data_IF_519692602910
#
_entry.id   IF_519692602910
#
_cell.length_a   1.000
_cell.length_b   1.000
_cell.length_c   1.000
_cell.angle_alpha   90.00
_cell.angle_beta   90.00
_cell.angle_gamma   90.00
#
_symmetry.space_group_name_H-M   'P 1'
#
loop_
_entity.id
_entity.type
_entity.pdbx_description
1 polymer ?
#
# COMPACT_ATOMS: atom_id res chain seq x y z
N UNK A 1 -19.51 -27.24 -18.36
CA UNK A 1 -19.25 -27.33 -17.51
C UNK A 1 -18.96 -26.58 -16.36
N UNK A 2 -19.98 -25.83 -15.86
CA UNK A 2 -19.30 -24.71 -14.79
C UNK A 2 -18.36 -25.13 -13.79
N UNK A 3 -17.63 -26.15 -13.15
CA UNK A 3 -16.97 -26.64 -12.50
C UNK A 3 -15.65 -26.94 -13.21
N UNK A 4 -14.63 -25.77 -12.72
CA UNK A 4 -12.65 -26.22 -13.41
C UNK A 4 -11.98 -26.77 -12.09
N UNK A 5 -11.04 -27.98 -12.24
CA UNK A 5 -10.27 -27.84 -11.19
C UNK A 5 -9.55 -26.76 -10.65
N UNK A 6 -9.00 -26.49 -9.48
CA UNK A 6 -8.58 -25.72 -8.95
C UNK A 6 -6.94 -25.68 -9.42
N UNK A 7 -6.01 -24.75 -9.67
CA UNK A 7 -4.87 -24.77 -10.45
C UNK A 7 -3.81 -25.33 -9.32
N UNK A 8 -4.34 -24.36 -8.06
CA UNK A 8 -2.97 -25.08 -6.44
C UNK A 8 -3.35 -25.93 -5.69
N UNK A 9 -4.78 -26.35 -5.75
CA UNK A 9 -4.86 -27.74 -4.75
C UNK A 9 -5.61 -28.92 -5.71
N UNK A 10 -5.26 -29.74 -4.82
CA UNK A 10 -5.69 -31.31 -5.34
C UNK A 10 -6.87 -31.22 -4.87
N UNK A 11 -7.68 -31.66 -5.77
CA UNK A 11 -9.24 -32.59 -5.60
C UNK A 11 -10.03 -31.29 -5.12
N UNK A 12 -9.92 -30.13 -5.42
CA UNK A 12 -10.70 -29.08 -5.36
C UNK A 12 -11.28 -28.65 -6.66
N UNK A 13 -12.26 -28.34 -6.85
CA UNK A 13 -13.21 -27.34 -8.00
C UNK A 13 -13.62 -26.09 -7.57
N UNK A 14 -13.44 -25.12 -8.75
CA UNK A 14 -13.88 -24.07 -8.70
C UNK A 14 -14.92 -23.93 -9.46
N UNK A 15 -16.55 -23.57 -8.96
CA UNK A 15 -17.28 -23.41 -9.75
C UNK A 15 -17.90 -21.97 -10.13
N UNK A 16 -18.11 -22.18 -11.31
CA UNK A 16 -18.10 -20.78 -12.03
C UNK A 16 -19.47 -20.57 -12.49
N UNK A 17 -20.12 -19.98 -12.11
CA UNK A 17 -21.96 -20.28 -12.11
C UNK A 17 -22.23 -19.20 -13.48
N UNK A 18 -21.54 -17.89 -13.72
CA UNK A 18 -21.67 -17.10 -14.87
C UNK A 18 -21.05 -17.26 -15.44
N UNK A 19 -19.86 -18.18 -15.96
CA UNK A 19 -18.74 -18.56 -16.95
C UNK A 19 -19.05 -17.64 -18.28
N UNK A 20 -20.64 -18.43 -18.58
CA UNK A 20 -20.42 -18.26 -20.33
C UNK A 20 -21.17 -16.57 -20.87
N UNK A 21 -21.56 -15.97 -19.22
CA UNK A 21 -22.32 -14.81 -19.85
C UNK A 21 -20.94 -13.36 -20.19
N UNK A 22 -21.75 -12.81 -21.07
CA UNK A 22 -21.18 -11.57 -21.14
C UNK A 22 -21.23 -10.17 -20.12
N UNK A 23 -21.02 -9.36 -20.07
CA UNK A 23 -21.04 -7.96 -19.25
C UNK A 23 -22.36 -7.37 -19.77
N UNK A 24 -23.03 -7.96 -20.90
CA UNK A 24 -24.43 -7.09 -21.34
C UNK A 24 -25.18 -7.84 -20.69
N UNK A 25 -24.85 -9.70 -20.50
CA UNK A 25 -25.96 -11.02 -19.72
C UNK A 25 -26.43 -10.52 -18.33
N UNK A 26 -25.01 -9.77 -17.51
CA UNK A 26 -24.57 -9.08 -16.29
C UNK A 26 -25.70 -8.09 -15.91
N UNK A 27 -25.76 -7.10 -16.85
CA UNK A 27 -26.05 -5.72 -16.75
C UNK A 27 -27.64 -6.13 -16.99
N UNK A 28 -28.34 -6.65 -18.20
CA UNK A 28 -29.92 -7.49 -18.10
C UNK A 28 -30.54 -7.66 -17.12
N UNK A 29 -29.36 -9.08 -16.77
CA UNK A 29 -30.00 -9.10 -15.06
C UNK A 29 -29.95 -8.56 -14.13
N UNK A 30 -29.12 -7.99 -13.80
CA UNK A 30 -29.35 -6.50 -12.45
C UNK A 30 -30.34 -5.72 -12.92
N UNK A 31 -30.25 -4.98 -14.08
CA UNK A 31 -31.37 -4.03 -14.13
C UNK A 31 -32.96 -4.85 -14.17
N UNK A 32 -33.14 -6.57 -14.36
CA UNK A 32 -34.43 -6.55 -14.17
C UNK A 32 -34.67 -7.33 -12.76
N UNK A 33 -33.47 -7.93 -12.04
CA UNK A 33 -33.65 -8.25 -10.72
C UNK A 33 -33.27 -7.52 -8.87
N UNK A 34 -34.84 -7.42 -8.59
CA UNK A 34 -34.03 -6.47 -7.62
C UNK A 34 -33.09 -7.04 -6.44
N UNK A 35 -32.08 -5.84 -6.09
CA UNK A 35 -30.94 -6.21 -5.00
C UNK A 35 -31.29 -6.47 -3.56
N UNK A 36 -30.95 -7.84 -3.55
CA UNK A 36 -31.41 -8.24 -2.14
C UNK A 36 -31.00 -7.22 -1.15
N UNK A 37 -30.26 -6.45 -1.08
CA UNK A 37 -30.01 -5.33 0.14
C UNK A 37 -30.63 -4.15 -0.01
N UNK A 38 -31.28 -4.10 -0.83
CA UNK A 38 -32.33 -2.50 -0.82
C UNK A 38 -32.02 -1.44 -2.16
N UNK A 39 -30.43 -1.31 -2.75
CA UNK A 39 -30.14 -0.88 -2.92
C UNK A 39 -30.62 -1.24 -5.14
N UNK A 40 -30.73 0.25 -5.37
CA UNK A 40 -31.26 0.31 -7.09
C UNK A 40 -30.53 0.08 -7.79
N UNK A 41 -30.08 -1.29 -8.42
CA UNK A 41 -29.38 -1.63 -9.64
C UNK A 41 -29.39 -0.45 -10.74
N UNK A 42 -30.64 0.37 -10.84
CA UNK A 42 -30.06 1.62 -11.89
C UNK A 42 -28.97 2.98 -11.15
N UNK A 43 -28.99 2.47 -10.06
CA UNK A 43 -28.00 3.76 -9.43
C UNK A 43 -26.43 3.31 -9.79
N UNK A 44 -26.42 2.20 -9.13
CA UNK A 44 -25.10 1.83 -9.89
C UNK A 44 -24.63 1.97 -11.35
N UNK A 45 -26.13 1.26 -12.27
CA UNK A 45 -25.63 1.95 -13.60
C UNK A 45 -25.12 3.29 -14.02
N UNK A 46 -25.90 4.42 -13.42
CA UNK A 46 -25.88 5.44 -13.22
C UNK A 46 -24.31 5.90 -12.72
N UNK A 47 -24.07 5.27 -11.59
CA UNK A 47 -22.31 5.13 -11.42
C UNK A 47 -21.34 5.45 -12.24
N UNK A 48 -21.48 3.94 -12.84
CA UNK A 48 -20.82 3.51 -14.23
C UNK A 48 -20.97 4.10 -15.18
N UNK A 49 -22.34 5.48 -15.42
CA UNK A 49 -22.12 6.10 -16.71
C UNK A 49 -21.08 7.52 -16.53
N UNK A 50 -21.45 7.98 -15.08
CA UNK A 50 -20.61 8.76 -14.87
C UNK A 50 -19.42 8.74 -14.81
N UNK A 51 -18.59 7.24 -14.67
CA UNK A 51 -17.79 7.55 -14.23
C UNK A 51 -16.63 6.60 -15.91
N UNK A 52 -17.78 7.20 -16.95
CA UNK A 52 -16.81 6.65 -18.10
C UNK A 52 -16.41 8.04 -18.72
N UNK A 53 -15.20 8.08 -19.41
CA UNK A 53 -14.74 8.82 -20.58
C UNK A 53 -15.91 9.52 -21.49
N UNK A 54 -16.61 10.14 -21.55
CA UNK A 54 -17.58 10.50 -22.33
C UNK A 54 -18.72 10.34 -22.37
N UNK A 55 -19.46 10.20 -21.32
CA UNK A 55 -20.63 9.60 -20.72
C UNK A 55 -21.16 8.59 -21.23
N UNK A 56 -20.54 7.55 -21.92
CA UNK A 56 -21.33 6.40 -22.78
C UNK A 56 -21.41 5.10 -22.09
N UNK A 57 -22.36 4.75 -22.40
CA UNK A 57 -23.84 3.89 -21.64
C UNK A 57 -22.76 2.14 -21.55
N UNK A 58 -22.54 1.62 -20.25
CA UNK A 58 -21.99 0.33 -20.13
C UNK A 58 -22.08 -0.85 -20.79
N UNK A 59 -23.55 -0.73 -21.07
CA UNK A 59 -24.44 -1.61 -22.13
C UNK A 59 -24.08 -1.36 -23.89
N UNK A 60 -22.78 -2.62 -23.95
CA UNK A 60 -22.38 -1.82 -25.11
C UNK A 60 -23.10 -2.41 -26.95
N UNK A 61 -22.80 -1.76 -27.75
CA UNK A 61 -23.68 -2.25 -28.90
C UNK A 61 -22.96 -2.12 -29.67
N UNK A 62 -21.46 -2.48 -29.82
CA UNK A 62 -20.69 -2.74 -30.14
C UNK A 62 -19.35 -3.74 -29.76
N UNK A 63 -19.27 -4.87 -30.08
CA UNK A 63 -18.29 -5.87 -29.48
C UNK A 63 -16.66 -5.28 -29.82
N UNK A 64 -16.22 -4.35 -30.26
CA UNK A 64 -14.80 -3.90 -30.59
C UNK A 64 -14.80 -2.76 -29.35
N UNK A 65 -15.62 -2.80 -28.43
CA UNK A 65 -15.36 -1.51 -27.56
C UNK A 65 -15.59 -2.62 -26.15
N UNK A 66 -14.69 -2.61 -25.11
CA UNK A 66 -14.75 -3.24 -23.93
C UNK A 66 -16.22 -2.52 -23.22
N UNK A 67 -17.53 -3.48 -22.85
CA UNK A 67 -18.28 -2.98 -22.01
C UNK A 67 -17.50 -2.21 -20.61
N UNK A 68 -18.65 -1.19 -20.12
CA UNK A 68 -18.07 -0.45 -19.11
C UNK A 68 -17.49 0.98 -19.47
N UNK A 69 -17.20 0.94 -20.65
CA UNK A 69 -15.88 1.87 -20.93
C UNK A 69 -14.52 1.78 -19.97
N UNK A 70 -13.75 0.52 -19.94
CA UNK A 70 -12.83 0.58 -18.96
C UNK A 70 -13.29 0.94 -17.49
N UNK A 71 -14.34 1.23 -17.20
CA UNK A 71 -14.59 2.04 -15.48
C UNK A 71 -14.09 0.74 -14.74
N UNK A 72 -13.69 1.18 -13.99
CA UNK A 72 -13.29 0.16 -12.07
C UNK A 72 -13.66 0.71 -11.59
N UNK A 73 -14.25 -0.07 -10.54
CA UNK A 73 -14.84 0.63 -9.42
C UNK A 73 -14.02 -0.06 -8.37
N UNK A 74 -13.54 -0.34 -7.67
CA UNK A 74 -12.21 -1.11 -6.26
C UNK A 74 -11.97 -0.20 -5.21
N UNK A 75 -10.58 -0.98 -5.09
CA UNK A 75 -9.72 -0.09 -3.83
C UNK A 75 -9.20 1.50 -4.49
N UNK A 76 -9.72 2.14 -3.70
CA UNK A 76 -9.04 3.80 -4.44
C UNK A 76 -7.65 3.66 -4.54
N UNK A 77 -6.52 3.14 -3.59
CA UNK A 77 -5.18 2.89 -3.52
C UNK A 77 -4.84 1.71 -4.61
N UNK A 78 -5.80 1.07 -5.81
CA UNK A 78 -5.01 0.02 -6.61
C UNK A 78 -4.43 0.98 -7.62
N UNK A 79 -3.02 0.11 -7.48
CA UNK A 79 -2.16 0.10 -8.45
C UNK A 79 -2.07 -0.24 -9.84
N UNK A 80 -2.77 -1.54 -9.97
CA UNK A 80 -2.78 -2.85 -10.95
C UNK A 80 -3.17 -1.61 -11.95
N UNK A 81 -4.14 -0.03 -12.23
CA UNK A 81 -4.09 0.49 -13.39
C UNK A 81 -3.46 1.20 -13.44
N UNK A 82 -2.45 2.26 -14.12
CA UNK A 82 -1.68 3.11 -14.37
C UNK A 82 -1.97 4.44 -14.34
N UNK A 83 -3.51 4.11 -14.77
CA UNK A 83 -4.45 5.81 -13.99
C UNK A 83 -5.98 5.26 -13.88
N UNK A 84 -6.43 6.02 -12.99
CA UNK A 84 -7.71 5.48 -12.28
C UNK A 84 -8.75 6.67 -13.30
N UNK A 85 -9.24 5.86 -13.99
CA UNK A 85 -10.03 6.83 -15.13
C UNK A 85 -11.38 6.90 -14.44
N UNK A 86 -11.96 5.85 -13.61
CA UNK A 86 -13.45 5.47 -13.05
C UNK A 86 -13.42 6.98 -12.09
N UNK A 87 -12.36 7.18 -11.37
CA UNK A 87 -12.40 7.98 -10.24
C UNK A 87 -12.02 9.50 -10.70
N UNK A 88 -11.21 9.29 -11.59
CA UNK A 88 -11.28 10.61 -12.23
C UNK A 88 -12.29 11.30 -13.24
N UNK A 89 -12.63 10.41 -13.78
CA UNK A 89 -14.32 11.34 -14.48
C UNK A 89 -15.09 11.25 -13.60
N UNK A 90 -15.48 10.62 -12.17
CA UNK A 90 -16.72 11.00 -11.05
C UNK A 90 -15.84 12.34 -10.56
N UNK A 91 -14.83 12.68 -10.22
CA UNK A 91 -14.45 13.70 -9.81
C UNK A 91 -14.28 14.72 -10.85
N UNK A 92 -14.44 14.90 -11.93
CA UNK A 92 -14.49 15.74 -12.82
C UNK A 92 -16.04 15.84 -13.42
N UNK A 93 -17.02 15.17 -13.51
CA UNK A 93 -18.05 14.82 -13.66
C UNK A 93 -19.16 15.72 -12.98
N UNK A 94 -18.89 15.05 -11.70
CA UNK A 94 -19.75 15.15 -10.64
C UNK A 94 -18.78 16.44 -9.90
N UNK A 95 -19.66 17.66 -9.59
CA UNK A 95 -18.89 18.87 -8.11
C UNK A 95 -19.00 18.43 -7.00
N UNK A 96 -20.23 17.47 -6.82
CA UNK A 96 -20.51 16.72 -5.56
C UNK A 96 -19.33 15.95 -4.83
N UNK A 97 -18.42 15.15 -5.89
CA UNK A 97 -17.29 13.95 -5.65
C UNK A 97 -16.13 14.53 -5.56
N UNK A 98 -15.91 15.55 -5.53
CA UNK A 98 -15.09 17.00 -5.73
C UNK A 98 -13.56 16.89 -4.69
N UNK A 99 -14.38 16.35 -3.45
CA UNK A 99 -14.19 15.96 -1.87
C UNK A 99 -12.90 14.65 -2.47
N UNK A 100 -13.00 13.62 -3.19
CA UNK A 100 -12.38 12.99 -3.44
C UNK A 100 -10.78 13.01 -4.04
N UNK A 101 -10.93 14.21 -4.69
CA UNK A 101 -9.61 14.25 -5.34
C UNK A 101 -8.43 14.08 -4.34
N UNK A 102 -7.91 14.61 -3.03
CA UNK A 102 -7.24 13.82 -2.53
C UNK A 102 -6.87 12.61 -2.24
N UNK A 103 -7.72 11.85 -2.54
CA UNK A 103 -7.97 10.15 -2.79
C UNK A 103 -7.01 9.83 -4.00
N UNK A 104 -7.82 10.60 -4.79
CA UNK A 104 -7.14 10.22 -6.42
C UNK A 104 -5.59 10.47 -6.88
N UNK A 105 -5.13 12.20 -6.06
CA UNK A 105 -3.38 12.08 -6.12
C UNK A 105 -2.82 11.28 -5.22
N UNK A 106 -3.57 11.06 -4.06
CA UNK A 106 -2.38 10.04 -2.97
C UNK A 106 -1.95 9.08 -3.84
N UNK A 107 -3.37 8.56 -4.70
CA UNK A 107 -3.01 6.70 -5.62
C UNK A 107 -1.74 7.23 -6.70
N UNK A 108 -2.31 8.61 -7.61
CA UNK A 108 -1.27 8.50 -8.82
C UNK A 108 -0.04 8.57 -7.68
N UNK A 109 0.37 9.61 -6.81
CA UNK A 109 1.75 9.40 -6.07
C UNK A 109 2.17 8.00 -5.91
N UNK A 110 1.41 6.98 -5.10
CA UNK A 110 1.70 5.67 -4.94
C UNK A 110 1.74 4.88 -6.51
N UNK A 111 1.28 5.23 -7.64
CA UNK A 111 1.91 4.21 -8.53
C UNK A 111 2.71 4.83 -9.90
N UNK A 112 3.39 5.96 -8.91
CA UNK A 112 4.56 6.07 -9.33
C UNK A 112 6.19 5.04 -9.77
N UNK A 113 5.85 4.85 -10.36
CA UNK A 113 7.31 3.51 -10.49
C UNK A 113 8.52 3.97 -10.75
N UNK A 114 9.09 4.92 -9.73
CA UNK A 114 10.09 5.67 -9.19
C UNK A 114 10.77 4.41 -8.67
N UNK A 115 12.17 3.81 -9.12
CA UNK A 115 12.63 3.33 -8.33
C UNK A 115 13.97 3.74 -7.67
N UNK A 116 14.07 5.09 -7.18
CA UNK A 116 14.26 5.84 -6.64
C UNK A 116 13.74 5.45 -5.07
N UNK A 117 12.21 5.42 -5.09
CA UNK A 117 11.71 5.39 -3.50
C UNK A 117 11.79 3.99 -3.25
N UNK A 118 12.53 3.10 -3.54
CA UNK A 118 12.22 1.82 -3.38
C UNK A 118 13.72 1.11 -2.65
N UNK A 119 13.81 0.23 -1.98
CA UNK A 119 15.16 -0.51 -1.99
C UNK A 119 15.41 -1.07 -3.37
N UNK A 120 16.58 -1.32 -3.86
CA UNK A 120 16.92 -2.34 -4.70
C UNK A 120 17.19 -3.78 -4.45
N UNK A 121 16.67 -4.08 -3.14
CA UNK A 121 17.18 -5.27 -1.96
C UNK A 121 15.83 -5.65 -1.84
N UNK A 122 15.73 -6.75 -2.43
CA UNK A 122 14.39 -7.93 -1.89
C UNK A 122 14.10 -7.66 -0.02
N UNK A 123 12.99 -8.27 0.64
CA UNK A 123 12.81 -8.03 1.69
C UNK A 123 13.63 -9.08 2.46
N UNK A 124 14.53 -10.38 1.99
CA UNK A 124 15.10 -11.48 2.34
C UNK A 124 16.68 -10.73 2.18
N UNK A 125 16.80 -9.45 1.41
CA UNK A 125 18.27 -8.98 1.59
C UNK A 125 19.02 -8.83 0.22
N UNK A 126 18.39 -10.10 -0.48
CA UNK A 126 19.07 -10.39 -1.94
C UNK A 126 18.52 -9.06 -3.24
N UNK A 127 19.44 -9.12 -4.14
CA UNK A 127 19.42 -8.34 -5.30
C UNK A 127 19.06 -9.49 -6.32
N UNK A 128 17.69 -9.13 -7.05
CA UNK A 128 17.22 -9.68 -8.04
C UNK A 128 17.25 -9.24 -9.29
N UNK A 129 17.63 -9.20 -10.38
CA UNK A 129 17.53 -8.96 -11.57
C UNK A 129 16.45 -9.55 -12.22
N UNK A 130 16.04 -8.26 -13.19
CA UNK A 130 14.87 -8.82 -13.94
C UNK A 130 15.66 -9.74 -15.18
N UNK A 131 14.79 -10.89 -15.95
CA UNK A 131 15.48 -11.96 -16.62
C UNK A 131 15.99 -11.55 -17.67
N UNK A 132 15.29 -10.16 -18.55
CA UNK A 132 15.26 -9.62 -19.93
C UNK A 132 16.11 -7.89 -19.29
N UNK A 133 16.75 -8.17 -18.05
CA UNK A 133 17.72 -6.70 -18.04
C UNK A 133 18.47 -6.58 -17.19
N UNK A 134 19.71 -7.25 -17.25
CA UNK A 134 20.56 -7.83 -15.89
C UNK A 134 21.05 -6.46 -15.74
N UNK A 135 20.98 -5.52 -15.92
CA UNK A 135 21.12 -4.05 -15.14
C UNK A 135 19.91 -3.72 -14.35
N UNK A 136 18.96 -4.06 -14.21
CA UNK A 136 17.76 -3.72 -13.75
C UNK A 136 17.61 -4.64 -12.90
N UNK A 137 17.73 -3.73 -11.45
CA UNK A 137 16.64 -4.79 -10.07
C UNK A 137 15.29 -4.73 -10.16
N UNK A 138 14.97 -5.79 -9.76
CA UNK A 138 13.51 -6.11 -9.17
C UNK A 138 13.27 -5.29 -7.89
N UNK A 139 12.76 -4.26 -7.46
CA UNK A 139 12.19 -3.33 -7.04
C UNK A 139 12.29 -3.95 -5.34
N UNK A 140 12.49 -3.63 -4.54
CA UNK A 140 11.98 -4.22 -3.03
C UNK A 140 11.14 -3.27 -2.22
N UNK A 141 11.11 -3.52 -1.10
CA UNK A 141 10.19 -2.73 -0.58
C UNK A 141 10.40 -0.86 -0.08
N UNK A 142 9.71 -0.45 -0.30
CA UNK A 142 9.87 1.18 0.10
C UNK A 142 11.09 1.24 1.21
N UNK A 143 11.77 2.87 0.92
CA UNK A 143 12.73 3.29 1.89
C UNK A 143 12.26 3.70 2.80
N UNK A 144 12.70 3.91 4.33
CA UNK A 144 12.44 4.37 5.51
C UNK A 144 11.84 6.05 5.44
N UNK A 145 12.65 6.40 4.36
CA UNK A 145 11.60 8.50 3.97
C UNK A 145 10.79 7.93 2.81
N UNK A 146 10.44 7.45 2.24
CA UNK A 146 9.15 6.87 1.65
C UNK A 146 7.95 6.37 2.17
N UNK A 147 8.29 5.14 3.21
CA UNK A 147 7.35 5.06 3.84
C UNK A 147 6.98 5.96 4.58
N UNK A 148 7.76 7.17 5.58
CA UNK A 148 7.61 8.34 6.29
C UNK A 148 6.49 9.42 5.86
N UNK A 149 6.71 9.56 4.14
CA UNK A 149 5.94 10.61 3.32
C UNK A 149 4.50 9.91 2.76
N UNK A 150 4.68 8.57 2.68
CA UNK A 150 3.60 8.23 2.13
C UNK A 150 2.80 8.01 3.30
N UNK A 151 2.64 7.98 4.73
CA UNK A 151 1.89 8.13 5.99
C UNK A 151 1.73 9.30 6.13
N UNK A 152 2.41 10.63 5.83
CA UNK A 152 2.57 12.17 5.91
C UNK A 152 1.24 12.40 4.69
N UNK A 153 1.43 12.07 3.58
CA UNK A 153 0.39 12.03 2.57
C UNK A 153 -0.94 11.26 2.89
N UNK A 154 -1.18 10.43 3.45
CA UNK A 154 -2.04 9.64 3.83
C UNK A 154 -3.01 10.58 5.12
N UNK A 155 -2.33 11.11 5.97
CA UNK A 155 -3.16 12.02 7.27
C UNK A 155 -3.20 12.93 6.40
N UNK A 156 -2.22 13.66 5.60
CA UNK A 156 -3.01 14.73 5.11
C UNK A 156 -3.88 14.84 4.13
N UNK A 157 -3.90 14.10 3.58
CA UNK A 157 -5.11 13.34 2.32
C UNK A 157 -6.88 13.33 3.31
N UNK A 158 -6.82 12.68 4.51
CA UNK A 158 -7.78 12.46 5.17
C UNK A 158 -8.03 13.83 6.01
N UNK A 159 -6.98 14.44 6.47
CA UNK A 159 -7.25 16.35 7.02
C UNK A 159 -8.18 16.76 6.29
N UNK A 160 -7.79 16.78 4.68
CA UNK A 160 -8.67 17.68 3.90
C UNK A 160 -9.45 17.32 2.96
N UNK A 161 -9.95 15.68 3.67
CA UNK A 161 -11.03 15.14 2.89
C UNK A 161 -12.42 16.04 3.91
N UNK A 162 -11.96 15.72 5.51
CA UNK A 162 -13.07 15.42 6.57
C UNK A 162 -13.40 17.10 6.43
N UNK A 163 -12.19 18.25 6.25
CA UNK A 163 -12.62 19.38 6.36
C UNK A 163 -13.42 20.20 4.85
N UNK A 164 -13.61 19.36 4.36
CA UNK A 164 -14.19 19.70 2.55
C UNK A 164 -15.77 19.50 2.90
N UNK A 165 -16.17 21.05 2.64
CA UNK A 165 -17.79 21.09 2.71
C UNK A 165 -18.52 20.48 2.03
N UNK A 166 -18.34 19.61 0.81
CA UNK A 166 -18.80 19.01 -0.08
C UNK A 166 -18.81 17.16 0.35
N UNK A 167 -18.10 16.95 1.39
CA UNK A 167 -18.67 16.08 2.09
C UNK A 167 -19.45 15.47 2.05
N UNK A 168 -20.06 14.09 2.18
CA UNK A 168 -20.88 13.99 2.82
C UNK A 168 -21.18 13.43 4.38
N UNK A 169 -22.55 13.54 4.69
CA UNK A 169 -22.23 13.71 6.58
C UNK A 169 -21.83 12.80 6.99
N UNK A 170 -22.38 11.40 6.55
CA UNK A 170 -21.75 10.04 7.04
C UNK A 170 -20.43 9.96 7.26
N UNK A 171 -19.79 10.29 5.66
CA UNK A 171 -18.02 10.99 5.16
C UNK A 171 -17.17 11.48 6.30
N UNK A 172 -18.05 12.64 7.12
CA UNK A 172 -17.23 13.67 7.99
C UNK A 172 -15.90 12.81 9.11
N UNK A 173 -16.23 11.66 9.32
CA UNK A 173 -15.49 11.16 10.31
C UNK A 173 -14.60 10.26 9.52
N UNK A 174 -14.48 10.41 8.38
CA UNK A 174 -13.54 8.76 7.64
C UNK A 174 -12.69 9.02 7.98
N UNK A 175 -12.23 7.33 8.09
CA UNK A 175 -10.62 7.51 8.54
C UNK A 175 -9.98 6.51 7.76
N UNK A 176 -9.55 6.83 6.94
CA UNK A 176 -8.53 5.94 5.73
C UNK A 176 -7.31 5.36 6.65
N UNK A 177 -6.97 5.67 8.12
CA UNK A 177 -6.40 4.66 8.47
C UNK A 177 -6.79 4.33 10.09
N UNK A 178 -6.54 3.15 10.51
CA UNK A 178 -7.32 3.11 11.89
C UNK A 178 -5.98 3.22 12.69
N UNK A 179 -6.17 4.03 14.10
CA UNK A 179 -5.32 3.68 15.38
C UNK A 179 -5.00 2.17 15.21
N UNK A 180 -5.22 1.03 15.26
CA UNK A 180 -4.66 -0.13 14.94
C UNK A 180 -3.56 -0.50 13.99
N UNK A 181 -4.22 0.18 12.68
CA UNK A 181 -3.11 0.27 11.68
C UNK A 181 -1.73 0.94 12.16
N UNK A 182 -1.62 1.86 12.57
CA UNK A 182 -0.91 2.68 13.11
C UNK A 182 0.09 2.13 14.06
N UNK A 183 -0.36 1.34 15.43
CA UNK A 183 0.42 1.17 16.47
C UNK A 183 0.75 -0.54 15.81
N UNK A 184 0.60 -1.13 14.50
CA UNK A 184 1.26 -2.00 14.03
C UNK A 184 2.26 -1.62 12.78
N UNK A 185 1.90 -0.48 12.34
CA UNK A 185 3.23 0.09 11.74
C UNK A 185 4.56 0.68 12.42
N UNK A 186 3.64 1.01 13.58
CA UNK A 186 4.83 1.69 14.35
C UNK A 186 5.65 0.76 15.02
N UNK A 187 4.57 -0.58 15.50
CA UNK A 187 5.70 -2.20 16.37
C UNK A 187 6.70 -2.30 14.75
N UNK A 188 6.30 -2.75 13.86
CA UNK A 188 7.05 -2.71 12.61
C UNK A 188 8.50 -1.77 12.67
N UNK A 189 8.42 -0.71 12.43
CA UNK A 189 9.03 0.33 12.05
C UNK A 189 10.23 0.66 13.53
N UNK A 190 9.51 0.27 14.72
CA UNK A 190 10.61 0.08 15.61
C UNK A 190 11.18 -1.06 15.77
N UNK A 191 10.69 -2.38 15.84
CA UNK A 191 11.36 -3.54 16.51
C UNK A 191 11.69 -4.76 15.39
N UNK A 192 11.06 -4.47 13.89
CA UNK A 192 11.30 -5.01 13.24
C UNK A 192 12.26 -4.22 11.96
N UNK A 193 12.45 -3.03 11.93
CA UNK A 193 12.76 -2.26 10.97
C UNK A 193 14.29 -1.47 11.77
N UNK A 194 13.83 -1.69 12.94
CA UNK A 194 15.04 -0.85 14.05
C UNK A 194 14.96 0.81 13.72
N UNK A 195 13.93 1.45 13.88
CA UNK A 195 13.61 2.79 13.31
C UNK A 195 13.59 3.61 14.76
N UNK A 196 14.45 3.25 15.69
CA UNK A 196 14.06 3.98 17.10
C UNK A 196 13.68 5.25 17.36
N UNK A 197 13.38 6.13 16.17
CA UNK A 197 13.69 7.67 15.90
C UNK A 197 11.77 7.61 16.43
N UNK A 198 11.14 6.46 16.47
CA UNK A 198 9.50 6.33 16.26
C UNK A 198 8.90 7.58 15.66
N UNK A 199 8.74 7.24 14.12
CA UNK A 199 8.53 8.87 13.56
C UNK A 199 6.59 8.84 13.44
N UNK A 200 6.48 7.32 13.67
CA UNK A 200 5.16 7.19 13.20
C UNK A 200 3.95 8.75 14.57
N UNK A 201 4.16 8.13 16.02
CA UNK A 201 3.72 9.29 16.66
C UNK A 201 4.30 11.07 16.24
N UNK A 202 5.14 11.06 16.03
CA UNK A 202 5.63 12.84 15.47
C UNK A 202 4.62 13.01 13.99
N UNK A 203 4.49 12.19 12.95
CA UNK A 203 3.81 12.77 11.79
C UNK A 203 2.14 12.82 12.22
N UNK A 204 1.96 11.78 12.92
CA UNK A 204 0.62 11.42 13.78
C UNK A 204 0.56 13.26 14.43
N UNK A 205 1.04 13.54 15.25
CA UNK A 205 0.96 14.79 15.59
C UNK A 205 1.15 15.93 14.90
N UNK A 206 2.25 16.36 13.81
CA UNK A 206 2.07 16.91 12.73
C UNK A 206 0.97 17.46 11.97
N UNK A 207 0.10 16.17 11.75
CA UNK A 207 -0.88 16.07 10.35
C UNK A 207 -2.06 15.85 11.19
N UNK A 208 -2.57 15.08 12.09
CA UNK A 208 -3.38 14.67 12.74
C UNK A 208 -3.31 14.97 14.44
N UNK A 209 -3.36 16.14 14.51
CA UNK A 209 -2.95 16.82 15.98
C UNK A 209 -4.32 16.03 16.87
N UNK A 210 -3.96 15.48 17.84
CA UNK A 210 -4.37 14.80 18.93
C UNK A 210 -5.72 13.73 18.69
N UNK A 211 -5.68 13.07 17.11
CA UNK A 211 -6.75 12.35 16.83
C UNK A 211 -6.53 11.01 17.52
N UNK A 212 -5.11 10.77 17.75
CA UNK A 212 -4.28 9.41 17.75
C UNK A 212 -3.45 9.72 18.56
N UNK A 213 -3.43 8.36 19.80
CA UNK A 213 -2.93 8.36 20.94
C UNK A 213 -2.11 6.64 20.94
N UNK A 214 -0.76 6.86 21.62
CA UNK A 214 0.44 5.96 21.57
C UNK A 214 1.34 5.95 22.83
N UNK A 215 0.98 5.23 23.24
CA UNK A 215 1.94 4.63 24.62
C UNK A 215 3.16 4.33 24.27
N UNK A 216 4.25 4.78 25.37
CA UNK A 216 5.55 4.67 25.60
C UNK A 216 5.86 2.86 25.21
N UNK A 217 6.90 3.18 23.90
CA UNK A 217 6.99 1.57 23.41
C UNK A 217 8.23 1.19 24.24
N UNK A 218 8.63 0.04 24.88
CA UNK A 218 9.23 -1.03 25.36
C UNK A 218 10.95 -0.45 24.48
N UNK A 219 11.84 0.58 24.96
CA UNK A 219 13.00 0.22 24.48
C UNK A 219 14.07 -0.88 24.78
N UNK A 220 13.75 -1.68 23.80
CA UNK A 220 14.58 -2.82 23.85
C UNK A 220 15.90 -3.17 23.44
N UNK A 221 16.22 -2.01 21.99
CA UNK A 221 17.39 -1.84 21.41
C UNK A 221 19.00 -1.81 22.15
N UNK A 222 19.36 -2.41 21.41
CA UNK A 222 21.20 -2.12 22.00
C UNK A 222 21.44 -1.18 22.45
N UNK A 223 21.14 0.15 21.38
CA UNK A 223 21.67 1.88 21.92
C UNK A 223 20.32 2.27 22.04
N UNK A 224 20.23 3.67 22.47
CA UNK A 224 19.23 4.52 22.65
C UNK A 224 19.60 5.54 21.49
N UNK A 225 18.63 6.52 21.64
CA UNK A 225 19.06 7.77 20.60
C UNK A 225 20.21 8.03 20.47
N UNK A 226 20.48 8.65 21.38
CA UNK A 226 22.27 9.04 21.60
C UNK A 226 23.15 8.47 20.96
N UNK A 227 23.50 7.51 21.52
CA UNK A 227 24.66 6.46 21.07
C UNK A 227 24.61 6.06 20.07
N UNK A 228 23.48 5.59 18.98
CA UNK A 228 23.06 5.53 17.44
C UNK A 228 23.48 7.15 16.38
N UNK A 229 23.30 8.43 17.11
CA UNK A 229 23.62 9.52 16.68
C UNK A 229 25.35 9.08 16.75
N UNK A 230 25.95 8.75 17.35
CA UNK A 230 27.38 9.07 18.00
C UNK A 230 28.29 7.55 17.03
N UNK A 231 27.20 6.19 16.56
CA UNK A 231 27.40 5.50 15.72
C UNK A 231 28.04 6.10 14.61
N UNK A 232 26.40 7.33 14.15
CA UNK A 232 26.64 7.60 12.62
C UNK A 232 27.37 8.66 12.57
N UNK A 233 27.81 9.62 13.54
CA UNK A 233 28.64 10.02 13.43
C UNK A 233 30.61 9.84 13.31
N UNK A 234 30.43 8.62 13.75
CA UNK A 234 32.22 8.02 14.45
C UNK A 234 31.98 7.65 12.49
N UNK A 235 30.49 6.75 11.88
CA UNK A 235 30.74 5.81 10.37
C UNK A 235 30.68 7.22 9.29
N UNK A 236 31.50 8.71 9.80
CA UNK A 236 31.71 9.37 8.73
C UNK A 236 30.22 9.87 8.08
N UNK A 237 28.76 9.47 8.43
CA UNK A 237 27.68 9.26 8.05
C UNK A 237 27.38 8.88 6.42
N UNK A 238 28.25 7.64 6.54
CA UNK A 238 27.90 6.42 5.57
C UNK A 238 26.99 5.72 6.44
N UNK A 239 26.00 5.68 5.79
CA UNK A 239 24.72 5.23 6.02
C UNK A 239 24.81 3.87 5.79
N UNK A 240 25.59 3.29 5.00
CA UNK A 240 25.96 1.58 4.75
C UNK A 240 26.68 1.12 5.78
N UNK A 241 27.66 1.44 6.25
CA UNK A 241 28.55 1.18 7.26
C UNK A 241 27.54 1.24 8.19
N UNK A 242 27.05 2.40 9.18
CA UNK A 242 26.23 2.64 9.67
C UNK A 242 24.97 1.61 9.77
N UNK A 243 24.10 0.84 8.94
CA UNK A 243 23.09 0.15 8.89
C UNK A 243 24.00 -1.37 9.73
N UNK A 244 25.13 -1.74 8.79
CA UNK A 244 25.93 -2.64 8.71
C UNK A 244 26.35 -2.72 10.37
N UNK A 245 27.03 -1.57 10.90
CA UNK A 245 27.21 -1.48 12.58
C UNK A 245 26.27 -2.16 13.42
N UNK A 246 24.71 -1.30 13.00
CA UNK A 246 23.90 -1.84 13.75
C UNK A 246 23.90 -2.80 13.88
N UNK A 247 23.18 -3.02 12.81
CA UNK A 247 22.68 -4.84 12.23
C UNK A 247 23.23 -5.77 13.34
N UNK A 248 24.46 -5.77 13.12
CA UNK A 248 25.45 -7.05 13.09
C UNK A 248 25.17 -6.96 15.09
N UNK A 249 25.10 -5.69 15.69
CA UNK A 249 25.24 -5.39 17.20
C UNK A 249 23.65 -5.67 17.70
N UNK A 250 22.34 -5.68 16.82
CA UNK A 250 21.35 -6.12 16.86
C UNK A 250 21.03 -7.75 17.19
N UNK A 251 21.58 -8.51 15.91
CA UNK A 251 21.84 -9.86 15.90
C UNK A 251 22.12 -10.53 17.27
N UNK A 252 23.82 -9.66 17.56
CA UNK A 252 24.75 -10.18 18.74
C UNK A 252 23.17 -10.35 20.09
N UNK A 253 22.74 -9.13 20.19
CA UNK A 253 22.07 -9.18 20.91
C UNK A 253 20.97 -10.14 21.27
N UNK A 254 20.04 -9.77 20.20
CA UNK A 254 19.05 -10.71 20.05
C UNK A 254 19.24 -12.68 20.94
N UNK A 255 20.65 -12.71 19.97
CA UNK A 255 21.29 -14.11 20.07
C UNK A 255 22.05 -14.23 21.26
N UNK A 256 22.70 -13.20 22.38
CA UNK A 256 23.64 -13.27 23.63
C UNK A 256 22.81 -14.37 24.51
N UNK A 257 21.75 -14.06 24.74
CA UNK A 257 20.84 -14.81 25.83
C UNK A 257 20.29 -16.09 25.11
N UNK A 258 20.35 -16.77 24.31
CA UNK A 258 19.89 -17.71 23.74
C UNK A 258 20.63 -18.78 24.01
N UNK A 259 20.46 -20.11 24.81
CA UNK A 259 20.65 -21.06 24.75
C UNK A 259 21.06 -21.80 23.80
N UNK A 260 19.96 -21.91 23.03
CA UNK A 260 20.79 -22.71 21.62
C UNK A 260 20.79 -21.05 20.44
N UNK A 261 22.22 -21.09 19.50
CA UNK A 261 22.11 -20.18 18.75
C UNK A 261 22.32 -20.76 17.43
N UNK A 262 21.52 -21.89 17.19
CA UNK A 262 21.02 -21.67 16.08
C UNK A 262 20.37 -21.19 14.36
N UNK A 263 20.96 -20.47 13.49
CA UNK A 263 20.50 -19.78 12.91
C UNK A 263 21.40 -18.24 12.88
N UNK A 264 22.48 -17.61 14.32
CA UNK A 264 23.04 -17.13 14.37
C UNK A 264 24.03 -16.16 12.96
N UNK A 265 24.57 -17.60 12.35
CA UNK A 265 25.67 -17.16 10.94
C UNK A 265 24.50 -16.90 9.89
N UNK A 266 23.32 -17.48 9.81
CA UNK A 266 22.63 -17.48 9.00
C UNK A 266 22.29 -15.42 9.50
N UNK A 267 21.62 -15.32 10.51
CA UNK A 267 21.67 -13.68 10.67
C UNK A 267 22.75 -12.87 10.18
N UNK A 268 23.67 -13.27 11.25
CA UNK A 268 25.01 -12.77 10.20
C UNK A 268 24.97 -11.71 8.86
N UNK A 269 25.05 -13.63 8.28
CA UNK A 269 24.93 -13.34 6.74
C UNK A 269 23.92 -12.26 5.96
N UNK A 270 23.07 -12.44 6.81
CA UNK A 270 21.35 -11.80 6.09
C UNK A 270 21.72 -10.46 6.55
N UNK A 271 22.55 -9.85 7.53
CA UNK A 271 22.72 -8.08 7.74
C UNK A 271 24.17 -7.92 6.78
N UNK A 272 25.00 -8.81 6.94
CA UNK A 272 26.02 -8.65 5.21
C UNK A 272 25.56 -9.06 4.17
N UNK A 273 24.82 -9.61 3.86
CA UNK A 273 24.49 -9.78 2.68
C UNK A 273 23.41 -7.93 2.15
N UNK A 274 22.75 -7.67 3.72
CA UNK A 274 21.58 -6.16 3.23
C UNK A 274 23.08 -5.17 2.90
N UNK A 275 23.86 -5.16 3.31
CA UNK A 275 25.18 -3.73 3.34
C UNK A 275 25.97 -3.82 2.43
N UNK A 276 26.28 -5.46 1.05
CA UNK A 276 27.29 -5.02 0.77
C UNK A 276 27.30 -5.22 -0.76
N UNK A 277 25.69 -5.43 -1.20
CA UNK A 277 25.19 -5.82 -2.57
C UNK A 277 25.01 -4.03 -3.17
N UNK A 278 25.18 -2.70 -2.52
CA UNK A 278 25.03 -1.71 -2.92
C UNK A 278 26.20 -0.89 -4.36
N UNK A 279 27.19 -1.70 -4.33
CA UNK A 279 28.17 -1.09 -5.29
C UNK A 279 28.55 -2.21 -6.65
N UNK A 280 27.78 -2.71 -7.33
CA UNK A 280 27.59 -3.13 -8.71
C UNK A 280 26.48 -2.58 -9.64
#
# INVERSE_FOLDING_TARGET
DNFTPHVNLSNVFSYLPIKNWTNDDVWLYMLQEECPWGIKNKDLLSMYQGATDGGECPLVIDTSTPSCGNSRFGCWVCTLVQKDKSMSAMVQNDDEKSWMEPLLQLRNELDQHNHDKRDFRRLSGNVQLFVKDDERSVPGPYTKKNRELWLTLLLKAQSVIRKNPKIPSDLKSIELISQEELNEIRRIWFYEKLEIEDMVPKICEQKAKGQYHFEALEDSHVFDYEILKILKETCANDDLTFELARGLLEVERKYYKSNRRSGLFDAFENVFKKSFYKDK
#
